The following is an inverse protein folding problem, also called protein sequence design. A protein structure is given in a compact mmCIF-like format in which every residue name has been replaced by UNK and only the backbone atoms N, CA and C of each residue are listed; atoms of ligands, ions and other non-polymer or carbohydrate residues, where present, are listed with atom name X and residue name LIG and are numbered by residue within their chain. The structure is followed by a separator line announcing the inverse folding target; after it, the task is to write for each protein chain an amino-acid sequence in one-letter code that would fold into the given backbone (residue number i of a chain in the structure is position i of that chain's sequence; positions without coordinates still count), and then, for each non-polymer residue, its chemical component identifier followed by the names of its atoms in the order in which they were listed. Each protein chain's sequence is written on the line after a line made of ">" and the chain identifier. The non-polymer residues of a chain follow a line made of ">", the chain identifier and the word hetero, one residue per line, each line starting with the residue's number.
data_IF_839295385866
#
_entry.id   IF_839295385866
#
_cell.length_a   1.000
_cell.length_b   1.000
_cell.length_c   1.000
_cell.angle_alpha   90.00
_cell.angle_beta   90.00
_cell.angle_gamma   90.00
#
_symmetry.space_group_name_H-M   'P 1'
#
loop_
_entity.id
_entity.type
_entity.pdbx_description
1 polymer ?
#
# COMPACT_ATOMS: atom_id res chain seq x y z
N UNK A 1 -72.61 -1.73 27.94
CA UNK A 1 -73.67 -0.24 28.09
C UNK A 1 -74.42 -0.16 26.88
N UNK A 2 -74.74 0.15 26.03
CA UNK A 2 -74.99 0.73 24.79
C UNK A 2 -74.45 1.43 24.24
N UNK A 3 -74.76 0.30 22.37
CA UNK A 3 -74.59 0.83 21.34
C UNK A 3 -75.95 1.80 20.72
N UNK A 4 -75.36 2.32 20.04
CA UNK A 4 -76.33 3.16 18.76
C UNK A 4 -75.72 3.98 17.78
N UNK A 5 -75.29 3.74 16.29
CA UNK A 5 -76.21 3.13 15.08
C UNK A 5 -77.42 4.70 15.24
N UNK A 6 -76.94 4.97 13.90
CA UNK A 6 -76.57 4.69 12.41
C UNK A 6 -77.33 6.04 11.42
N UNK A 7 -76.90 6.03 10.06
CA UNK A 7 -77.65 6.52 8.93
C UNK A 7 -77.39 7.78 8.83
N UNK A 8 -77.40 8.79 7.36
CA UNK A 8 -77.54 8.15 5.85
C UNK A 8 -76.70 9.19 5.15
N UNK A 9 -76.32 8.86 3.72
CA UNK A 9 -76.10 9.43 2.93
C UNK A 9 -76.58 10.02 2.11
N UNK A 10 -75.51 11.04 1.38
CA UNK A 10 -75.59 11.72 0.07
C UNK A 10 -74.50 13.03 -0.75
N UNK A 11 -73.92 13.12 -1.57
CA UNK A 11 -73.32 13.04 -2.50
C UNK A 11 -73.64 14.33 -3.27
N UNK A 12 -72.43 14.50 -3.86
CA UNK A 12 -72.20 16.20 -4.86
C UNK A 12 -70.69 16.39 -4.24
N UNK A 13 -69.64 16.41 -4.76
CA UNK A 13 -69.15 16.76 -5.85
C UNK A 13 -69.30 18.02 -5.70
N UNK A 14 -67.25 19.06 -5.44
CA UNK A 14 -66.92 19.87 -6.00
C UNK A 14 -65.55 19.85 -5.39
N UNK A 15 -64.26 19.76 -6.58
CA UNK A 15 -63.02 20.07 -6.15
C UNK A 15 -62.90 21.15 -5.35
N UNK A 16 -61.66 21.37 -4.32
CA UNK A 16 -61.46 22.51 -4.11
C UNK A 16 -59.91 21.64 -3.81
N UNK A 17 -58.96 21.91 -4.54
CA UNK A 17 -57.14 21.74 -4.64
C UNK A 17 -56.51 21.49 -2.77
N UNK A 18 -56.46 20.29 -2.73
CA UNK A 18 -54.89 19.71 -2.36
C UNK A 18 -53.88 20.79 -2.36
N UNK A 19 -53.57 21.37 -1.65
CA UNK A 19 -52.07 22.53 -1.68
C UNK A 19 -51.09 21.25 -0.90
N UNK A 20 -50.29 20.84 -1.73
CA UNK A 20 -49.31 20.14 -1.22
C UNK A 20 -48.44 21.04 -1.21
N UNK A 21 -48.03 21.37 -0.30
CA UNK A 21 -46.83 21.79 0.94
C UNK A 21 -45.77 21.48 0.38
N UNK A 22 -45.11 22.22 -1.05
CA UNK A 22 -43.59 21.34 -1.00
C UNK A 22 -42.93 22.35 -0.08
N UNK A 23 -42.40 21.97 0.79
CA UNK A 23 -41.33 22.41 1.31
C UNK A 23 -40.19 22.46 0.64
N UNK A 24 -39.38 23.52 0.21
CA UNK A 24 -38.65 23.33 -0.58
C UNK A 24 -37.09 23.07 -0.10
N UNK A 25 -36.79 21.82 -0.48
CA UNK A 25 -35.76 21.33 0.08
C UNK A 25 -34.42 22.40 -0.04
N UNK A 26 -33.89 23.14 1.22
CA UNK A 26 -33.10 23.65 0.90
C UNK A 26 -32.19 23.39 0.93
N UNK A 27 -31.52 23.28 0.02
CA UNK A 27 -30.12 23.11 -0.58
C UNK A 27 -29.09 23.36 0.26
N UNK A 28 -29.26 22.86 1.44
CA UNK A 28 -27.97 23.25 2.58
C UNK A 28 -26.80 22.33 1.92
N UNK A 29 -25.61 23.64 1.46
CA UNK A 29 -24.31 22.28 1.01
C UNK A 29 -24.06 21.30 1.87
N UNK A 30 -24.18 20.01 1.44
CA UNK A 30 -23.42 18.94 2.46
C UNK A 30 -22.16 19.37 2.91
N UNK A 31 -22.21 19.17 4.11
CA UNK A 31 -20.65 19.32 4.80
C UNK A 31 -19.44 18.68 3.91
N UNK A 32 -19.97 17.71 3.40
CA UNK A 32 -18.98 16.89 2.83
C UNK A 32 -18.74 18.25 0.93
N UNK A 33 -19.72 18.87 0.55
CA UNK A 33 -19.63 19.60 -0.58
C UNK A 33 -19.16 20.95 -0.11
N UNK A 34 -18.88 21.38 1.03
CA UNK A 34 -18.22 22.38 1.86
C UNK A 34 -16.65 22.38 1.87
N UNK A 35 -16.63 20.83 2.29
CA UNK A 35 -15.50 20.04 2.70
C UNK A 35 -14.36 20.18 1.05
N UNK A 36 -15.45 19.58 -0.30
CA UNK A 36 -14.77 19.16 -1.37
C UNK A 36 -14.73 20.82 -2.38
N UNK A 37 -15.07 21.47 -1.73
CA UNK A 37 -14.99 23.48 -2.46
C UNK A 37 -13.44 23.56 -1.71
N UNK A 38 -13.68 23.58 -0.14
CA UNK A 38 -12.30 24.23 0.31
C UNK A 38 -10.92 23.41 -0.27
N UNK A 39 -11.15 21.65 -0.22
CA UNK A 39 -10.61 20.68 -0.74
C UNK A 39 -10.07 20.92 -2.50
N UNK A 40 -10.74 21.21 -3.22
CA UNK A 40 -10.71 21.39 -4.62
C UNK A 40 -10.05 22.11 -5.19
N UNK A 41 -9.48 23.59 -4.41
CA UNK A 41 -9.04 25.00 -4.67
C UNK A 41 -7.72 24.11 -4.62
N UNK A 42 -7.34 22.90 -3.65
CA UNK A 42 -5.57 22.44 -3.83
C UNK A 42 -5.24 21.47 -3.97
N UNK A 43 -5.47 21.25 -5.65
CA UNK A 43 -4.80 20.91 -6.49
C UNK A 43 -3.29 21.53 -6.30
N UNK A 44 -2.29 19.99 -5.73
CA UNK A 44 -0.80 20.36 -5.31
C UNK A 44 0.01 21.18 -6.51
N UNK A 45 0.12 22.55 -6.05
CA UNK A 45 0.87 23.32 -6.84
C UNK A 45 2.48 23.32 -6.58
N UNK A 46 2.40 22.27 -5.79
CA UNK A 46 3.64 21.69 -5.22
C UNK A 46 5.06 21.38 -6.96
N UNK A 47 5.52 21.91 -6.94
CA UNK A 47 6.58 21.58 -8.09
C UNK A 47 7.34 19.76 -7.57
N UNK A 48 7.62 19.08 -8.65
CA UNK A 48 7.64 17.99 -8.10
C UNK A 48 9.41 17.44 -7.64
N UNK A 49 9.94 18.95 -7.58
CA UNK A 49 11.33 18.89 -6.63
C UNK A 49 10.92 19.34 -5.15
N UNK A 50 9.51 20.50 -4.61
CA UNK A 50 9.18 20.59 -3.71
C UNK A 50 8.32 19.64 -2.92
N UNK A 51 7.98 18.15 -3.51
CA UNK A 51 7.10 16.98 -2.98
C UNK A 51 8.65 16.55 -2.80
N UNK A 52 9.42 15.94 -3.61
CA UNK A 52 10.41 15.00 -3.21
C UNK A 52 11.42 15.64 -2.15
N UNK A 53 11.60 16.89 -2.23
CA UNK A 53 12.25 17.51 -0.67
C UNK A 53 11.19 17.34 0.11
N UNK A 54 10.52 17.95 0.39
CA UNK A 54 9.36 17.41 1.44
C UNK A 54 9.33 16.23 1.99
N UNK A 55 9.09 15.11 1.04
CA UNK A 55 9.47 13.74 1.68
C UNK A 55 11.01 13.28 2.48
N UNK A 56 12.11 13.85 1.61
CA UNK A 56 13.44 13.49 2.61
C UNK A 56 13.36 14.78 3.40
N UNK A 57 12.57 15.64 4.09
CA UNK A 57 12.38 16.02 5.00
C UNK A 57 12.03 15.99 6.02
N UNK A 58 10.90 15.12 5.77
CA UNK A 58 9.70 14.39 6.53
C UNK A 58 10.68 12.96 7.32
N UNK A 59 11.78 12.43 6.13
CA UNK A 59 12.70 11.16 6.43
C UNK A 59 12.95 11.54 7.30
N UNK A 60 13.95 12.86 7.53
CA UNK A 60 15.10 13.14 8.76
C UNK A 60 14.34 13.44 10.00
N UNK A 61 13.26 14.01 9.94
CA UNK A 61 12.73 14.37 11.27
C UNK A 61 11.78 13.32 11.54
N UNK A 62 12.09 12.35 11.34
CA UNK A 62 11.02 10.70 11.66
C UNK A 62 12.28 9.97 12.50
N UNK A 63 11.52 9.37 13.63
CA UNK A 63 12.59 8.27 14.43
C UNK A 63 13.16 7.51 13.52
N UNK A 64 14.50 7.39 14.17
CA UNK A 64 15.49 6.32 13.52
C UNK A 64 15.03 5.27 14.06
N UNK A 65 14.86 4.17 13.28
CA UNK A 65 14.64 2.94 13.46
C UNK A 65 15.59 2.24 14.02
N UNK A 66 14.96 1.68 15.40
CA UNK A 66 16.34 1.13 16.77
C UNK A 66 17.17 -0.27 15.83
N UNK A 67 18.51 -0.01 16.60
CA UNK A 67 19.22 -1.54 16.32
C UNK A 67 18.56 -2.55 16.43
N UNK A 68 18.04 -2.64 17.66
CA UNK A 68 17.48 -3.46 18.54
C UNK A 68 16.20 -3.39 18.82
N UNK A 69 14.73 -4.73 18.38
CA UNK A 69 13.58 -4.32 18.82
C UNK A 69 13.67 -4.53 20.17
N UNK A 70 11.91 -3.90 20.92
CA UNK A 70 11.71 -4.63 22.25
C UNK A 70 12.25 -6.32 22.52
N UNK A 71 11.71 -6.93 21.63
CA UNK A 71 12.28 -8.74 21.62
C UNK A 71 14.06 -8.60 21.46
N UNK A 72 14.94 -7.59 22.09
CA UNK A 72 16.37 -8.29 21.70
C UNK A 72 16.73 -7.93 19.99
N UNK A 73 15.74 -8.81 19.50
CA UNK A 73 16.24 -8.93 18.10
C UNK A 73 16.73 -7.60 16.81
N UNK A 74 17.55 -8.27 16.24
CA UNK A 74 17.67 -7.22 15.17
C UNK A 74 17.13 -6.16 14.49
N UNK A 75 16.37 -5.29 14.15
CA UNK A 75 15.35 -4.49 13.81
C UNK A 75 15.39 -4.88 12.08
N UNK A 76 14.38 -5.22 12.05
CA UNK A 76 14.73 -5.36 10.33
C UNK A 76 14.48 -4.17 9.55
N UNK A 77 15.37 -3.50 8.70
CA UNK A 77 14.75 -2.11 8.02
C UNK A 77 13.81 -2.97 6.77
N UNK A 78 14.19 -4.29 6.12
CA UNK A 78 13.30 -4.00 4.86
C UNK A 78 11.81 -4.06 5.40
N UNK A 79 11.22 -4.72 6.30
CA UNK A 79 10.05 -4.97 7.18
C UNK A 79 9.61 -3.36 7.42
N UNK A 80 10.81 -2.50 7.74
CA UNK A 80 10.31 -0.97 7.85
C UNK A 80 10.00 -0.34 6.67
N UNK A 81 10.95 -0.50 5.88
CA UNK A 81 10.64 0.44 4.41
C UNK A 81 9.13 -0.24 3.79
N UNK A 82 8.59 -1.86 4.22
CA UNK A 82 7.53 -2.17 3.61
C UNK A 82 6.09 -1.37 4.27
N UNK A 83 6.18 -1.06 5.64
CA UNK A 83 5.65 -0.46 6.49
C UNK A 83 5.28 0.84 5.98
N UNK A 84 6.32 1.66 6.17
CA UNK A 84 6.25 3.05 5.31
C UNK A 84 6.46 3.40 3.65
N UNK A 85 5.92 2.44 2.90
CA UNK A 85 5.51 2.54 1.69
C UNK A 85 5.25 3.18 1.04
N UNK A 86 3.80 3.77 1.76
CA UNK A 86 2.72 4.82 1.44
C UNK A 86 2.84 5.74 1.44
N UNK A 87 4.08 6.57 3.12
CA UNK A 87 4.54 7.53 3.56
C UNK A 87 5.63 8.26 2.58
N UNK A 88 6.37 7.04 1.94
CA UNK A 88 7.65 8.13 0.93
C UNK A 88 7.92 6.60 -0.09
N UNK A 89 6.81 7.25 -1.22
CA UNK A 89 6.71 6.22 -2.34
C UNK A 89 8.23 6.63 -3.07
N UNK A 90 8.91 7.43 -3.08
CA UNK A 90 9.99 7.38 -3.78
C UNK A 90 11.37 7.14 -3.67
N UNK A 91 11.45 7.52 -1.74
CA UNK A 91 12.61 7.16 -1.19
C UNK A 91 12.27 5.44 -0.87
N UNK A 92 11.40 5.20 -1.10
CA UNK A 92 11.29 3.47 -1.14
C UNK A 92 12.11 2.85 -2.59
N UNK A 93 11.50 3.82 -3.25
CA UNK A 93 12.44 2.46 -4.97
C UNK A 93 14.05 3.13 -4.82
N UNK A 94 14.18 4.13 -4.21
CA UNK A 94 16.01 4.83 -3.78
C UNK A 94 16.47 3.10 -3.06
N UNK A 95 15.93 3.14 -1.97
CA UNK A 95 16.35 1.80 -1.12
C UNK A 95 15.96 0.82 -1.82
N UNK A 96 15.12 0.12 -2.30
CA UNK A 96 15.36 -1.01 -3.03
C UNK A 96 16.39 -1.03 -3.79
N UNK A 97 16.79 0.07 -4.88
CA UNK A 97 18.46 0.03 -5.75
C UNK A 97 18.94 0.09 -5.32
N UNK A 98 19.54 0.68 -3.54
CA UNK A 98 20.71 0.95 -3.25
C UNK A 98 20.60 -0.22 -1.97
N UNK A 99 20.32 -0.18 -1.56
CA UNK A 99 20.21 -1.12 -0.24
C UNK A 99 20.24 -2.99 -0.39
N UNK A 100 20.10 -3.20 -1.71
CA UNK A 100 20.30 -4.48 -2.00
C UNK A 100 21.21 -5.55 -2.48
N UNK A 101 22.32 -4.45 -2.71
CA UNK A 101 23.96 -4.42 -2.90
C UNK A 101 24.69 -5.04 -1.69
N UNK A 102 25.10 -6.46 -1.79
CA UNK A 102 25.97 -7.02 -0.54
C UNK A 102 27.53 -6.10 -1.00
N UNK A 103 27.68 -5.38 0.40
CA UNK A 103 28.83 -4.82 0.93
C UNK A 103 30.34 -6.07 0.25
N UNK A 104 29.86 -6.89 0.34
CA UNK A 104 31.43 -8.12 0.22
C UNK A 104 31.01 -9.28 -1.41
N UNK A 105 32.27 -9.33 -1.47
CA UNK A 105 32.34 -10.88 -2.65
C UNK A 105 32.34 -11.93 -2.41
N UNK A 106 31.50 -12.28 -0.89
CA UNK A 106 31.51 -13.75 -0.32
C UNK A 106 31.11 -14.52 -0.68
N UNK A 107 29.68 -14.12 -0.96
CA UNK A 107 28.70 -14.60 -1.55
C UNK A 107 28.84 -15.38 -2.73
N UNK A 108 29.41 -14.54 -3.89
CA UNK A 108 29.96 -15.09 -5.43
C UNK A 108 30.73 -16.12 -4.87
N UNK A 109 31.96 -15.36 -4.22
CA UNK A 109 33.02 -16.61 -3.58
C UNK A 109 32.33 -17.93 -3.21
N UNK A 110 31.55 -18.00 -2.43
CA UNK A 110 30.87 -19.09 -1.89
C UNK A 110 30.59 -19.81 -3.30
N UNK A 111 29.66 -18.98 -3.88
CA UNK A 111 28.98 -19.81 -5.19
C UNK A 111 29.78 -20.00 -5.77
N UNK A 112 31.04 -19.35 -6.39
CA UNK A 112 32.29 -20.03 -6.98
C UNK A 112 32.76 -21.26 -6.36
N UNK A 113 33.14 -21.40 -5.10
CA UNK A 113 33.50 -22.40 -4.62
C UNK A 113 32.69 -23.62 -4.77
N UNK A 114 31.57 -23.46 -4.70
CA UNK A 114 30.56 -24.74 -4.68
C UNK A 114 30.88 -25.06 -6.24
N UNK A 115 30.80 -24.03 -6.98
CA UNK A 115 30.80 -24.42 -8.44
C UNK A 115 32.02 -25.60 -9.03
N UNK A 116 33.15 -24.74 -7.62
CA UNK A 116 34.83 -24.96 -8.07
C UNK A 116 34.51 -26.81 -8.29
N UNK A 117 33.93 -27.48 -7.24
CA UNK A 117 33.52 -28.44 -6.17
C UNK A 117 32.92 -29.52 -7.24
N UNK A 118 31.90 -28.68 -8.08
CA UNK A 118 30.64 -29.47 -8.76
C UNK A 118 31.49 -29.71 -10.03
N UNK A 119 32.33 -29.20 -10.08
CA UNK A 119 33.28 -29.27 -11.66
C UNK A 119 34.58 -30.39 -11.21
N UNK A 120 35.23 -30.65 -9.75
CA UNK A 120 36.35 -30.96 -9.63
C UNK A 120 36.00 -32.36 -9.55
N UNK A 121 35.18 -32.62 -8.29
CA UNK A 121 34.43 -33.57 -7.69
C UNK A 121 33.90 -35.02 -8.70
N UNK A 122 33.49 -34.26 -9.63
CA UNK A 122 32.59 -35.32 -10.82
C UNK A 122 33.65 -35.07 -11.97
N UNK A 123 34.77 -35.48 -12.57
CA UNK A 123 35.15 -35.71 -13.12
C UNK A 123 34.13 -36.14 -15.10
N UNK A 124 33.28 -35.84 -14.70
CA UNK A 124 32.36 -35.72 -15.87
C UNK A 124 32.52 -34.05 -16.90
N UNK A 125 32.33 -34.83 -17.88
CA UNK A 125 32.08 -34.02 -19.18
C UNK A 125 31.14 -33.07 -19.20
N UNK A 126 30.55 -32.44 -17.93
CA UNK A 126 29.52 -31.38 -18.13
C UNK A 126 30.18 -30.19 -18.87
N UNK A 127 29.00 -29.91 -19.92
CA UNK A 127 29.15 -28.52 -20.17
C UNK A 127 29.15 -27.66 -19.27
N UNK A 128 29.80 -26.30 -19.78
CA UNK A 128 29.42 -24.69 -18.99
C UNK A 128 27.96 -24.71 -18.65
N UNK A 129 27.08 -25.10 -19.49
CA UNK A 129 25.78 -24.34 -19.41
C UNK A 129 24.96 -25.52 -18.63
N UNK A 130 25.09 -27.05 -18.53
CA UNK A 130 25.05 -27.73 -17.56
C UNK A 130 25.67 -27.36 -16.29
N UNK A 131 26.32 -26.91 -15.90
CA UNK A 131 26.91 -26.80 -14.50
C UNK A 131 26.58 -25.34 -13.94
N UNK A 132 26.07 -24.27 -14.91
CA UNK A 132 25.10 -22.89 -14.70
C UNK A 132 23.89 -23.20 -13.97
N UNK A 133 23.17 -24.41 -14.95
CA UNK A 133 22.48 -24.61 -14.89
C UNK A 133 21.49 -25.22 -13.06
N UNK A 134 22.68 -26.13 -13.38
CA UNK A 134 22.67 -26.89 -11.33
C UNK A 134 23.18 -25.84 -10.78
N UNK A 135 23.97 -24.72 -10.84
CA UNK A 135 24.04 -23.59 -9.72
C UNK A 135 23.07 -23.04 -9.38
N UNK A 136 22.44 -22.51 -10.58
CA UNK A 136 21.18 -21.53 -10.29
C UNK A 136 20.23 -22.79 -9.59
N UNK A 137 19.91 -23.98 -9.75
CA UNK A 137 18.97 -24.74 -9.19
C UNK A 137 19.02 -25.02 -7.71
N UNK A 138 20.86 -25.19 -7.54
CA UNK A 138 20.90 -25.10 -6.24
C UNK A 138 20.93 -24.38 -5.65
N UNK A 139 21.15 -23.04 -6.29
CA UNK A 139 21.03 -21.61 -5.18
C UNK A 139 19.38 -21.26 -5.01
N UNK A 140 18.22 -21.62 -5.62
CA UNK A 140 17.22 -20.95 -5.81
C UNK A 140 16.20 -22.30 -4.82
N UNK A 141 16.63 -23.40 -4.75
CA UNK A 141 15.81 -24.63 -3.81
C UNK A 141 15.98 -24.14 -2.65
N UNK A 142 17.18 -24.13 -1.79
CA UNK A 142 17.62 -23.86 -0.70
C UNK A 142 16.67 -22.42 -0.43
N UNK A 143 15.95 -21.54 -0.68
CA UNK A 143 15.14 -20.28 -0.42
C UNK A 143 13.59 -20.99 -0.57
N UNK A 144 13.51 -22.22 -0.82
CA UNK A 144 11.78 -22.76 -1.21
C UNK A 144 11.52 -23.81 0.03
N UNK A 145 12.31 -24.15 1.12
CA UNK A 145 12.23 -25.16 1.95
C UNK A 145 11.95 -24.65 3.56
N UNK A 146 11.86 -23.30 3.84
CA UNK A 146 11.78 -22.01 4.84
C UNK A 146 11.17 -21.33 5.11
#
# INVERSE_FOLDING_TARGET
>A
MIEKNTSEQHSGGSCTSRSSVTIPFRNEPSAWGILDEIMGDKQPQASPISRAKKEIESYFQDDVLPRRNDDGNSSNVLNWWKTFRHIYPNLVKIFRINCNIVATSVPCERIFSKAGNLISEKRTRLSSEKVELILFLNANLESSDQ
#
